data_IF_443545220329
#
_entry.id   IF_443545220329
#
_cell.length_a   1.000
_cell.length_b   1.000
_cell.length_c   1.000
_cell.angle_alpha   90.00
_cell.angle_beta   90.00
_cell.angle_gamma   90.00
#
_symmetry.space_group_name_H-M   'P 1'
#
loop_
_entity.id
_entity.type
_entity.pdbx_description
1 polymer ?
#
# COMPACT_ATOMS: atom_id res chain seq x y z
N UNK A 1 6.69 8.47 23.28
CA UNK A 1 5.89 6.98 22.76
C UNK A 1 5.40 7.10 21.36
N UNK A 2 4.54 8.44 21.48
CA UNK A 2 3.96 8.52 19.96
C UNK A 2 4.60 9.14 19.06
N UNK A 3 6.02 9.48 19.08
CA UNK A 3 6.54 9.91 18.04
C UNK A 3 6.86 8.76 17.10
N UNK A 4 7.16 7.41 17.66
CA UNK A 4 7.56 5.81 17.82
C UNK A 4 6.24 5.24 16.79
N UNK A 5 5.10 5.46 17.21
CA UNK A 5 3.80 5.21 16.38
C UNK A 5 3.56 5.63 14.89
N UNK A 6 3.68 6.81 15.15
CA UNK A 6 3.94 8.04 13.84
C UNK A 6 4.77 7.13 12.92
N UNK A 7 6.09 7.35 13.19
CA UNK A 7 6.98 6.26 12.57
C UNK A 7 6.50 5.33 11.58
N UNK A 8 5.93 4.18 12.63
CA UNK A 8 5.31 3.18 11.79
C UNK A 8 4.08 3.06 10.81
N UNK A 9 3.43 4.41 11.23
CA UNK A 9 2.43 4.72 10.50
C UNK A 9 3.20 5.10 9.20
N UNK A 10 3.50 5.75 9.09
CA UNK A 10 4.52 6.75 8.31
C UNK A 10 5.29 5.45 7.39
N UNK A 11 5.56 4.45 7.97
CA UNK A 11 6.25 2.87 7.49
C UNK A 11 5.78 2.14 6.16
N UNK A 12 4.20 2.32 6.94
CA UNK A 12 3.34 1.05 6.00
C UNK A 12 3.00 1.54 4.17
N UNK A 13 3.63 2.94 4.26
CA UNK A 13 3.46 3.61 2.96
C UNK A 13 1.66 3.47 2.26
N UNK A 14 0.52 3.30 3.15
CA UNK A 14 -0.73 2.55 2.89
C UNK A 14 -1.26 4.57 3.13
N UNK A 15 -0.92 5.08 3.90
CA UNK A 15 -1.58 6.63 4.01
C UNK A 15 -0.70 7.39 3.49
N UNK A 16 -1.11 8.51 2.96
CA UNK A 16 -0.48 9.86 1.87
C UNK A 16 -0.39 10.88 3.21
N UNK A 17 -1.48 11.23 4.18
CA UNK A 17 -1.51 12.08 5.39
C UNK A 17 -1.94 11.28 6.69
N UNK A 18 -1.43 11.70 6.99
CA UNK A 18 -1.39 11.04 8.60
C UNK A 18 -1.23 12.43 9.54
N UNK A 19 -2.47 12.95 9.84
CA UNK A 19 -2.43 14.09 10.62
C UNK A 19 -2.77 13.64 11.75
N UNK A 20 -2.00 14.29 13.26
CA UNK A 20 -2.27 13.86 14.34
C UNK A 20 -2.82 14.91 15.27
N UNK A 21 -3.80 14.90 15.76
CA UNK A 21 -4.16 16.64 16.21
C UNK A 21 -4.52 15.65 18.01
N UNK A 22 -4.08 16.79 18.49
CA UNK A 22 -4.29 16.63 20.00
C UNK A 22 -5.30 17.55 21.35
N UNK A 23 -6.35 18.05 20.65
CA UNK A 23 -7.25 18.83 20.96
C UNK A 23 -7.35 18.09 22.68
N UNK A 24 -7.33 19.01 24.05
CA UNK A 24 -7.42 18.64 25.19
C UNK A 24 -8.95 18.62 25.35
N UNK A 25 -9.25 17.70 25.85
CA UNK A 25 -10.43 17.63 26.55
C UNK A 25 -11.26 18.91 27.33
N UNK A 26 -12.27 18.69 27.25
CA UNK A 26 -13.21 20.00 27.97
C UNK A 26 -13.22 19.79 29.29
N UNK A 27 -12.79 19.99 30.09
CA UNK A 27 -13.17 19.52 31.59
C UNK A 27 -12.44 19.05 32.62
N UNK A 28 -10.92 18.38 32.21
CA UNK A 28 -10.05 17.66 32.87
C UNK A 28 -8.38 18.06 32.36
N UNK A 29 -7.91 18.95 33.32
CA UNK A 29 -6.07 19.00 32.84
C UNK A 29 -5.38 17.85 32.69
N UNK A 30 -5.61 16.54 32.66
CA UNK A 30 -4.75 15.66 32.52
C UNK A 30 -5.11 14.46 31.52
N UNK A 31 -6.42 14.88 30.71
CA UNK A 31 -7.01 14.35 29.48
C UNK A 31 -6.41 15.24 28.25
N UNK A 32 -6.15 14.35 27.33
CA UNK A 32 -5.79 14.46 25.69
C UNK A 32 -6.65 13.75 24.93
N UNK A 33 -7.38 13.99 24.06
CA UNK A 33 -7.68 12.58 23.16
C UNK A 33 -6.96 13.14 22.01
N UNK A 34 -7.05 12.02 21.35
CA UNK A 34 -5.81 11.73 19.93
C UNK A 34 -6.76 11.40 19.08
N UNK A 35 -7.05 12.35 18.04
CA UNK A 35 -7.51 12.39 16.78
C UNK A 35 -6.74 12.34 15.79
N UNK A 36 -6.59 10.90 14.93
CA UNK A 36 -5.66 10.58 14.10
C UNK A 36 -6.62 10.57 12.76
N UNK A 37 -6.17 11.40 11.60
CA UNK A 37 -7.13 11.73 10.47
C UNK A 37 -6.04 10.60 9.46
N UNK A 38 -6.18 10.00 8.66
CA UNK A 38 -5.37 9.12 7.52
C UNK A 38 -6.23 9.25 6.39
N UNK A 39 -5.36 9.53 5.64
CA UNK A 39 -6.16 9.78 3.89
C UNK A 39 -5.20 8.79 3.47
N UNK A 40 -5.89 7.78 2.91
CA UNK A 40 -5.24 6.64 2.68
C UNK A 40 -4.90 6.52 0.72
N UNK A 41 -3.67 5.52 0.68
CA UNK A 41 -2.98 6.31 -1.13
C UNK A 41 -4.00 5.16 -1.57
N UNK A 42 -3.64 5.21 -2.52
CA UNK A 42 -4.37 3.47 -3.74
C UNK A 42 -3.15 3.11 -3.65
N UNK A 43 -3.57 1.63 -3.46
CA UNK A 43 -2.54 0.51 -2.67
C UNK A 43 -3.05 -0.33 -4.09
N UNK A 44 -3.23 -0.19 -5.32
CA UNK A 44 -3.32 -0.67 -6.12
C UNK A 44 -2.24 -0.57 -7.69
N UNK A 45 -1.56 -1.64 -7.62
CA UNK A 45 -0.35 -1.56 -8.66
C UNK A 45 -0.18 -1.91 -9.60
N UNK A 46 -0.51 -1.44 -10.91
CA UNK A 46 -1.00 -2.51 -12.47
C UNK A 46 0.62 -2.14 -13.37
N UNK A 47 1.07 -3.28 -13.55
CA UNK A 47 1.96 -3.39 -14.52
C UNK A 47 2.13 -4.20 -15.73
N UNK A 48 2.28 -3.42 -17.05
CA UNK A 48 2.26 -4.09 -17.94
C UNK A 48 3.58 -4.11 -18.76
N UNK A 49 4.21 -5.04 -19.41
CA UNK A 49 5.14 -5.25 -20.10
C UNK A 49 5.36 -6.24 -21.25
N UNK A 50 6.37 -5.66 -22.32
CA UNK A 50 6.41 -6.65 -23.50
C UNK A 50 8.15 -6.73 -23.85
N UNK A 51 8.44 -7.63 -23.99
CA UNK A 51 9.89 -8.09 -24.27
C UNK A 51 9.98 -8.92 -25.65
N UNK A 52 11.34 -9.08 -25.99
CA UNK A 52 11.47 -9.36 -27.39
C UNK A 52 12.59 -10.30 -26.81
N UNK A 53 12.75 -11.85 -27.09
CA UNK A 53 13.94 -12.85 -26.62
C UNK A 53 14.59 -13.77 -28.05
N UNK A 54 15.24 -14.17 -28.41
CA UNK A 54 15.64 -14.65 -29.40
C UNK A 54 15.46 -16.12 -29.23
N UNK A 55 15.15 -16.76 -27.95
CA UNK A 55 14.86 -18.09 -27.93
C UNK A 55 13.56 -18.51 -27.45
N UNK A 56 12.57 -17.27 -26.71
CA UNK A 56 11.06 -17.65 -26.84
C UNK A 56 10.21 -16.87 -27.71
N UNK A 57 10.50 -15.41 -28.61
CA UNK A 57 10.03 -14.52 -29.53
C UNK A 57 9.59 -13.49 -28.63
N UNK A 58 8.10 -13.11 -28.99
CA UNK A 58 7.31 -11.82 -28.01
C UNK A 58 7.13 -12.47 -26.42
N UNK A 59 7.17 -11.56 -25.74
CA UNK A 59 6.83 -12.28 -24.34
C UNK A 59 6.30 -10.82 -24.27
N UNK A 60 4.73 -11.15 -23.68
CA UNK A 60 3.91 -9.91 -22.95
C UNK A 60 3.61 -10.58 -21.56
N UNK A 61 3.96 -9.46 -20.61
CA UNK A 61 3.18 -9.57 -18.93
C UNK A 61 2.40 -8.66 -18.74
N UNK A 62 1.32 -9.01 -18.55
CA UNK A 62 0.57 -8.10 -17.58
C UNK A 62 0.15 -8.50 -16.07
N UNK A 63 0.73 -7.53 -15.22
CA UNK A 63 -0.02 -7.87 -13.17
C UNK A 63 -0.65 -7.01 -12.97
N UNK A 64 -1.35 -6.96 -12.24
CA UNK A 64 -1.80 -6.57 -11.32
C UNK A 64 -2.10 -7.00 -9.74
N UNK A 65 -1.32 -6.24 -8.65
CA UNK A 65 -1.08 -6.18 -7.24
C UNK A 65 -2.18 -5.11 -6.73
N UNK A 66 -2.14 -5.63 -5.05
CA UNK A 66 -3.33 -4.70 -4.64
C UNK A 66 -2.67 -4.76 -3.23
N UNK A 67 -1.92 -3.86 -2.55
CA UNK A 67 -1.01 -4.21 -0.96
C UNK A 67 -1.86 -4.47 -0.28
N UNK A 68 -2.92 -3.67 0.09
CA UNK A 68 -3.70 -3.50 1.37
C UNK A 68 -5.56 -4.04 0.48
N UNK A 69 -5.61 -5.31 0.21
CA UNK A 69 -7.03 -5.46 -0.28
C UNK A 69 -8.12 -5.53 0.71
N UNK A 70 -9.00 -4.93 0.67
CA UNK A 70 -10.42 -4.79 1.51
C UNK A 70 -10.05 -4.09 2.93
N UNK A 71 -8.89 -3.46 2.97
CA UNK A 71 -8.20 -2.72 3.83
C UNK A 71 -7.74 -3.46 5.19
N UNK A 72 -7.50 -4.82 5.02
CA UNK A 72 -6.67 -6.12 6.12
C UNK A 72 -5.19 -6.23 5.87
N UNK A 73 -4.34 -5.51 5.18
CA UNK A 73 -3.24 -5.10 4.68
C UNK A 73 -2.96 -6.54 3.72
N UNK A 74 -3.55 -7.63 3.15
CA UNK A 74 -3.59 -8.46 2.53
C UNK A 74 -3.17 -8.46 1.11
N UNK A 75 -1.68 -8.61 0.26
CA UNK A 75 -1.32 -8.42 -1.11
C UNK A 75 -1.92 -9.67 -1.51
N UNK A 76 -3.07 -8.94 -2.60
CA UNK A 76 -3.43 -9.56 -4.24
C UNK A 76 -2.58 -9.19 -5.24
N UNK A 77 -2.14 -10.15 -5.69
CA UNK A 77 -1.76 -10.26 -7.15
C UNK A 77 -2.18 -11.20 -8.06
N UNK A 78 -2.48 -10.78 -9.06
CA UNK A 78 -2.52 -11.38 -10.95
C UNK A 78 -2.18 -11.65 -11.79
N UNK A 79 -1.29 -12.14 -11.87
CA UNK A 79 -0.20 -12.15 -13.44
C UNK A 79 -0.35 -12.96 -14.57
N UNK A 80 -0.29 -12.60 -15.55
CA UNK A 80 -0.42 -12.85 -17.00
C UNK A 80 0.75 -13.10 -17.41
N UNK A 81 1.30 -14.00 -18.07
CA UNK A 81 2.67 -14.01 -18.84
C UNK A 81 2.46 -14.87 -19.82
N UNK A 82 2.75 -14.58 -20.89
CA UNK A 82 2.76 -15.51 -22.31
C UNK A 82 4.25 -16.17 -22.85
N UNK A 83 4.95 -16.39 -21.59
CA UNK A 83 6.02 -17.24 -21.49
C UNK A 83 5.30 -18.32 -22.14
N UNK A 84 6.00 -19.08 -23.07
CA UNK A 84 5.73 -20.61 -23.98
C UNK A 84 7.47 -21.21 -22.75
N UNK A 85 6.70 -21.41 -21.45
CA UNK A 85 7.34 -22.47 -20.68
C UNK A 85 7.00 -23.83 -21.98
N UNK A 86 7.98 -24.06 -22.59
CA UNK A 86 8.19 -25.47 -23.35
C UNK A 86 8.20 -26.83 -22.18
N UNK A 87 7.18 -27.42 -22.02
CA UNK A 87 7.55 -28.47 -21.24
C UNK A 87 9.17 -29.15 -21.77
#
# INVERSE_FOLDING_TARGET
KIKRSRIRLQRLSYFENINIETPAVPGTEDQVDLNVSVSERPSGTLMAGMGYSQAQGLLVNASVSQDNFLGNGTQVSANINNSSVNQ
#
